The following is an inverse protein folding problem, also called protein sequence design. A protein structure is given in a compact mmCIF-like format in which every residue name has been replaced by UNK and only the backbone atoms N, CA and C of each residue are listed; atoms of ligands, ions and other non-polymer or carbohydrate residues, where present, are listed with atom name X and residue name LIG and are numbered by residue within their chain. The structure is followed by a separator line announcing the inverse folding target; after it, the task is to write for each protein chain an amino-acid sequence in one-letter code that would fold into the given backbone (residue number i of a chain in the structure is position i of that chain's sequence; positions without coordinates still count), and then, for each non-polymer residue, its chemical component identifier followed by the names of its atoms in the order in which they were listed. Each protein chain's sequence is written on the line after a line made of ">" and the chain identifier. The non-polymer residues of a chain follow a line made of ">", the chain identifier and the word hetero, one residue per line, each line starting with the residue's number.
data_IF_084834519045
#
_entry.id   IF_084834519045
#
_cell.length_a   1.000
_cell.length_b   1.000
_cell.length_c   1.000
_cell.angle_alpha   90.00
_cell.angle_beta   90.00
_cell.angle_gamma   90.00
#
_symmetry.space_group_name_H-M   'P 1'
#
loop_
_entity.id
_entity.type
_entity.pdbx_description
1 polymer ?
#
# COMPACT_ATOMS: atom_id res chain seq x y z
N UNK A 1 -49.44 31.11 -16.87
CA UNK A 1 -49.57 29.48 -16.27
C UNK A 1 -47.76 29.10 -17.16
N UNK A 2 -47.05 29.35 -16.48
CA UNK A 2 -45.47 28.72 -16.48
C UNK A 2 -44.54 29.79 -17.56
N UNK A 3 -43.69 30.39 -16.60
CA UNK A 3 -42.53 30.07 -15.80
C UNK A 3 -41.83 29.76 -16.96
N UNK A 4 -40.78 30.00 -17.29
CA UNK A 4 -39.06 30.23 -16.36
C UNK A 4 -37.88 31.36 -17.44
N UNK A 5 -36.95 31.63 -16.52
CA UNK A 5 -36.52 32.51 -15.92
C UNK A 5 -35.05 33.15 -16.75
N UNK A 6 -35.04 34.09 -15.51
CA UNK A 6 -34.25 35.00 -15.67
C UNK A 6 -33.15 35.28 -15.32
N UNK A 7 -31.79 35.22 -16.09
CA UNK A 7 -30.45 35.37 -15.82
C UNK A 7 -30.11 35.69 -14.38
N UNK A 8 -28.90 34.62 -13.80
CA UNK A 8 -27.94 35.33 -12.17
C UNK A 8 -27.22 35.42 -12.60
N UNK A 9 -26.50 36.78 -12.49
CA UNK A 9 -25.04 36.21 -12.49
C UNK A 9 -24.96 36.99 -11.00
N UNK A 10 -23.70 36.41 -10.61
CA UNK A 10 -23.30 36.43 -8.70
C UNK A 10 -22.67 38.07 -8.16
N UNK A 11 -23.26 38.77 -8.11
CA UNK A 11 -22.45 40.52 -7.52
C UNK A 11 -22.05 39.47 -6.51
N UNK A 12 -20.64 40.31 -6.33
CA UNK A 12 -19.76 39.65 -5.05
C UNK A 12 -19.83 41.77 -4.17
N UNK A 13 -20.57 41.22 -3.35
CA UNK A 13 -20.58 42.40 -1.93
C UNK A 13 -19.36 42.39 -1.23
N UNK A 14 -18.27 43.61 -1.11
CA UNK A 14 -17.69 43.66 -0.33
C UNK A 14 -18.03 44.52 0.56
N UNK A 15 -18.14 43.40 1.87
CA UNK A 15 -18.49 44.30 3.12
C UNK A 15 -19.65 43.72 4.13
N UNK A 16 -19.34 42.35 4.56
CA UNK A 16 -20.11 42.26 5.93
C UNK A 16 -18.77 41.46 6.79
N UNK A 17 -19.03 42.25 7.96
CA UNK A 17 -17.47 41.61 8.85
C UNK A 17 -18.56 40.72 10.29
N UNK A 18 -18.86 39.71 9.89
CA UNK A 18 -19.11 39.04 10.67
C UNK A 18 -19.38 37.23 10.99
N UNK A 19 -18.37 36.22 10.96
CA UNK A 19 -18.84 35.25 11.56
C UNK A 19 -17.47 34.41 11.21
N UNK A 20 -16.67 33.52 11.89
CA UNK A 20 -15.98 32.78 11.85
C UNK A 20 -14.93 32.48 12.81
N UNK A 21 -14.69 33.61 14.24
CA UNK A 21 -13.96 33.44 14.91
C UNK A 21 -14.34 32.56 16.23
N UNK A 22 -14.00 31.42 16.23
CA UNK A 22 -13.78 30.32 17.60
C UNK A 22 -13.29 28.84 17.30
N UNK A 23 -12.81 28.61 15.83
CA UNK A 23 -12.36 27.59 15.51
C UNK A 23 -11.20 26.95 14.71
N UNK A 24 -9.76 28.17 14.58
CA UNK A 24 -9.05 28.35 13.75
C UNK A 24 -7.60 28.02 14.54
N UNK A 25 -7.38 27.47 15.75
CA UNK A 25 -6.57 28.32 16.64
C UNK A 25 -5.53 26.57 17.09
N UNK A 26 -5.42 25.80 16.22
CA UNK A 26 -4.12 25.09 16.25
C UNK A 26 -3.32 24.06 14.95
N UNK A 27 -3.75 24.57 13.65
CA UNK A 27 -3.46 24.11 12.66
C UNK A 27 -2.36 25.51 11.97
N UNK A 28 -1.00 24.68 11.60
CA UNK A 28 0.14 25.66 11.33
C UNK A 28 -0.50 26.13 9.84
N UNK A 29 0.04 27.24 9.25
CA UNK A 29 0.06 27.67 8.19
C UNK A 29 0.41 27.17 7.21
N UNK A 30 0.53 26.64 5.94
CA UNK A 30 0.21 25.60 5.03
C UNK A 30 1.81 26.21 4.81
N UNK A 31 2.20 27.23 4.58
CA UNK A 31 3.83 27.18 4.06
C UNK A 31 4.50 26.93 5.27
N UNK A 32 4.37 27.21 6.53
CA UNK A 32 5.02 26.81 7.82
C UNK A 32 5.14 25.22 7.89
N UNK A 33 4.29 24.64 7.63
CA UNK A 33 4.21 23.25 7.31
C UNK A 33 5.38 22.44 6.21
N UNK A 34 5.11 23.60 4.91
CA UNK A 34 6.34 23.16 3.58
C UNK A 34 7.75 23.60 4.27
N UNK A 35 7.97 24.36 4.90
CA UNK A 35 9.21 24.48 5.32
C UNK A 35 9.70 23.59 6.28
N UNK A 36 9.16 23.28 7.13
CA UNK A 36 9.39 22.70 8.36
C UNK A 36 9.65 20.98 7.52
N UNK A 37 8.48 20.56 6.59
CA UNK A 37 9.02 19.40 6.21
C UNK A 37 10.15 19.19 5.20
N UNK A 38 10.47 20.28 4.52
CA UNK A 38 11.69 20.05 3.63
C UNK A 38 13.08 20.48 4.52
N UNK A 39 12.99 21.42 5.10
CA UNK A 39 14.08 20.73 6.56
C UNK A 39 14.13 20.01 7.12
N UNK A 40 13.23 18.68 7.29
CA UNK A 40 13.45 17.61 7.54
C UNK A 40 14.15 16.28 6.00
N UNK A 41 13.25 16.61 5.28
CA UNK A 41 13.96 16.45 3.86
C UNK A 41 14.97 16.81 3.45
N UNK A 42 15.83 17.63 3.82
CA UNK A 42 16.99 18.14 3.37
C UNK A 42 16.84 18.83 2.20
N UNK A 43 15.75 19.07 1.46
CA UNK A 43 15.87 19.83 0.28
C UNK A 43 15.22 21.07 -0.44
N UNK A 44 15.46 21.66 1.19
CA UNK A 44 14.97 23.26 1.03
C UNK A 44 16.20 24.06 0.00
N UNK A 45 15.31 25.16 -0.87
CA UNK A 45 16.27 25.82 -1.66
C UNK A 45 16.83 26.85 -0.68
N UNK A 46 17.95 27.38 -1.59
CA UNK A 46 18.48 28.31 -0.96
C UNK A 46 17.43 29.41 -0.23
N UNK A 47 16.47 29.82 -0.92
CA UNK A 47 15.84 31.49 -0.35
C UNK A 47 14.78 30.53 0.49
N UNK A 48 14.25 29.67 0.60
CA UNK A 48 13.52 28.79 1.66
C UNK A 48 14.28 28.43 3.29
N UNK A 49 16.16 28.13 2.79
CA UNK A 49 16.94 28.68 4.16
C UNK A 49 16.48 29.65 4.41
N UNK A 50 17.00 30.73 3.80
CA UNK A 50 16.91 32.25 4.18
C UNK A 50 15.54 32.45 4.65
N UNK A 51 14.75 31.84 4.52
CA UNK A 51 13.27 32.18 5.38
C UNK A 51 13.06 31.68 6.29
N UNK A 52 13.56 30.63 6.78
CA UNK A 52 13.71 29.56 7.94
C UNK A 52 14.56 30.20 8.58
N UNK A 53 15.77 30.47 8.44
CA UNK A 53 16.47 31.18 9.51
C UNK A 53 16.49 32.43 9.83
N UNK A 54 15.46 32.82 9.52
CA UNK A 54 14.91 34.52 9.58
C UNK A 54 13.64 34.11 10.15
N UNK A 55 13.09 32.68 10.75
CA UNK A 55 11.65 32.84 11.39
C UNK A 55 12.16 32.52 12.64
N UNK A 56 11.16 32.97 13.70
CA UNK A 56 10.99 32.66 15.35
C UNK A 56 10.31 31.70 15.25
N UNK A 57 10.95 30.41 15.79
CA UNK A 57 10.35 29.04 15.72
C UNK A 57 9.02 29.13 17.29
N UNK A 58 7.86 28.89 16.70
CA UNK A 58 7.04 28.95 17.79
C UNK A 58 6.81 27.33 18.50
N UNK A 59 6.32 27.29 19.56
CA UNK A 59 6.04 25.73 20.31
C UNK A 59 5.24 24.79 19.34
N UNK A 60 4.25 25.04 18.88
CA UNK A 60 3.94 24.25 17.63
C UNK A 60 4.72 23.89 16.87
N UNK A 61 5.41 24.84 15.82
CA UNK A 61 6.45 24.60 15.27
C UNK A 61 7.52 23.54 15.71
N UNK A 62 7.84 23.54 16.62
CA UNK A 62 8.55 23.32 17.42
C UNK A 62 8.42 21.12 17.39
N UNK A 63 6.78 21.15 18.02
CA UNK A 63 6.58 20.17 17.86
C UNK A 63 6.10 19.36 16.86
N UNK A 64 5.39 20.11 15.56
CA UNK A 64 5.19 19.66 14.44
C UNK A 64 6.56 19.01 13.57
N UNK A 65 7.99 19.94 13.37
CA UNK A 65 8.96 19.56 13.36
C UNK A 65 9.53 18.22 13.70
N UNK A 66 9.47 17.76 15.21
CA UNK A 66 9.65 16.82 15.80
C UNK A 66 8.95 15.79 15.42
N UNK A 67 7.37 15.61 15.11
CA UNK A 67 6.67 14.48 14.70
C UNK A 67 7.31 13.95 13.07
N UNK A 68 7.32 15.39 12.47
CA UNK A 68 8.19 15.03 11.26
C UNK A 68 9.64 14.75 11.41
N UNK A 69 10.27 14.59 11.86
CA UNK A 69 11.82 14.18 12.14
C UNK A 69 11.42 12.49 12.67
N UNK A 70 10.69 12.36 13.38
CA UNK A 70 10.47 10.95 14.03
C UNK A 70 10.09 10.44 13.07
N UNK A 71 9.34 10.52 12.22
CA UNK A 71 8.87 9.93 10.81
C UNK A 71 9.95 9.87 9.93
N UNK A 72 10.44 10.38 9.05
CA UNK A 72 11.30 10.34 8.81
C UNK A 72 12.39 9.69 8.61
N UNK A 73 12.75 9.45 10.28
CA UNK A 73 13.79 8.47 10.80
C UNK A 73 13.36 6.92 10.69
N UNK A 74 11.88 6.62 11.06
CA UNK A 74 11.12 5.95 11.01
C UNK A 74 11.33 4.91 9.74
N UNK A 75 11.02 5.88 8.67
CA UNK A 75 10.85 5.19 7.21
C UNK A 75 12.21 5.41 6.56
N UNK A 76 13.14 5.90 7.30
CA UNK A 76 14.56 5.67 7.15
C UNK A 76 15.10 3.80 7.66
N UNK A 77 14.61 3.82 8.26
CA UNK A 77 14.95 2.97 9.16
C UNK A 77 14.03 1.41 8.34
N UNK A 78 13.04 1.91 8.30
CA UNK A 78 12.35 0.70 7.68
C UNK A 78 12.82 0.07 6.00
N UNK A 79 13.24 1.61 5.20
CA UNK A 79 13.84 1.30 4.25
C UNK A 79 14.78 0.59 4.48
N UNK A 80 16.29 1.09 5.06
CA UNK A 80 17.32 0.44 5.17
C UNK A 80 17.13 -1.02 5.24
N UNK A 81 16.26 -1.45 6.11
CA UNK A 81 15.95 -2.89 6.42
C UNK A 81 15.95 -3.67 5.55
N UNK A 82 14.55 -2.90 4.65
CA UNK A 82 14.47 -3.35 3.45
C UNK A 82 15.44 -3.53 1.93
N UNK A 83 16.56 -2.83 2.17
CA UNK A 83 17.63 -2.48 1.60
C UNK A 83 18.85 -3.57 1.38
N UNK A 84 18.60 -4.28 3.04
CA UNK A 84 19.52 -5.32 3.29
C UNK A 84 19.12 -6.31 3.46
N UNK A 85 17.98 -7.11 2.46
CA UNK A 85 17.92 -7.90 2.29
C UNK A 85 17.59 -8.62 0.53
N UNK A 86 17.52 -7.33 -0.46
CA UNK A 86 17.87 -7.24 -1.32
C UNK A 86 18.63 -7.22 -2.65
N UNK A 87 19.97 -7.67 -1.77
CA UNK A 87 21.22 -7.46 -2.35
C UNK A 87 22.79 -8.39 -2.36
N UNK A 88 22.60 -8.81 -3.10
CA UNK A 88 24.12 -9.53 -3.74
C UNK A 88 25.39 -8.57 -3.79
N UNK A 89 25.47 -7.18 -3.16
CA UNK A 89 25.84 -5.97 -2.52
C UNK A 89 25.98 -6.26 -1.17
N UNK A 90 27.31 -6.37 -0.45
CA UNK A 90 27.17 -6.77 1.00
C UNK A 90 26.71 -5.70 1.33
N UNK A 91 25.63 -5.90 2.84
CA UNK A 91 25.01 -4.75 3.43
C UNK A 91 26.05 -3.56 4.22
N UNK A 92 27.04 -4.24 4.48
CA UNK A 92 28.32 -3.32 5.11
C UNK A 92 29.18 -2.95 4.55
N UNK A 93 29.14 -2.02 3.12
CA UNK A 93 30.07 -0.99 2.76
C UNK A 93 30.67 -0.31 3.77
N UNK A 94 31.22 -0.94 4.85
CA UNK A 94 32.41 -0.45 6.02
C UNK A 94 32.62 0.52 5.94
N UNK A 95 32.25 1.87 6.22
CA UNK A 95 32.82 2.88 5.76
C UNK A 95 34.21 3.08 5.45
N UNK A 96 34.73 3.49 4.62
CA UNK A 96 36.08 3.45 4.04
C UNK A 96 37.01 3.65 4.91
N UNK A 97 37.90 2.97 5.37
CA UNK A 97 38.96 2.92 6.53
C UNK A 97 39.37 4.27 6.74
N UNK A 98 39.71 5.33 5.12
CA UNK A 98 40.39 6.65 5.13
C UNK A 98 39.17 7.87 5.46
N UNK A 99 37.90 7.47 5.23
CA UNK A 99 36.65 8.35 5.49
C UNK A 99 36.34 8.38 6.58
N UNK A 100 36.45 6.91 7.96
CA UNK A 100 36.49 6.91 8.84
C UNK A 100 37.17 7.43 9.75
N UNK A 101 38.26 7.56 9.31
CA UNK A 101 39.57 8.37 10.18
C UNK A 101 39.60 9.56 10.01
N UNK A 102 39.24 10.43 8.90
CA UNK A 102 38.92 11.69 8.43
C UNK A 102 38.18 12.23 8.75
N UNK A 103 36.78 12.07 9.39
CA UNK A 103 35.28 12.17 10.23
C UNK A 103 35.70 11.84 11.48
N UNK A 104 36.56 11.46 11.81
CA UNK A 104 36.79 11.60 13.00
C UNK A 104 37.96 12.33 13.22
N UNK A 105 39.25 12.81 13.03
CA UNK A 105 39.85 14.20 12.61
C UNK A 105 38.89 15.10 12.89
N UNK A 106 37.89 15.23 11.84
CA UNK A 106 37.45 16.36 10.93
C UNK A 106 36.24 16.96 12.42
N UNK A 107 35.78 15.78 13.15
CA UNK A 107 35.15 15.53 14.09
C UNK A 107 35.49 16.35 15.44
N UNK A 108 36.94 16.42 15.47
CA UNK A 108 37.61 16.85 16.58
C UNK A 108 37.77 18.08 16.36
N UNK A 109 37.75 18.87 15.09
CA UNK A 109 38.32 20.34 14.96
C UNK A 109 37.08 21.09 14.85
N UNK A 110 35.55 20.91 14.36
CA UNK A 110 34.13 21.25 14.11
C UNK A 110 34.39 20.97 15.88
N UNK A 111 34.47 20.19 16.73
CA UNK A 111 34.24 20.05 18.23
C UNK A 111 34.73 21.56 19.28
N UNK A 112 36.39 21.68 18.71
CA UNK A 112 37.00 22.42 18.96
C UNK A 112 36.60 23.85 18.83
N UNK A 113 36.05 23.92 17.32
CA UNK A 113 35.19 25.19 16.98
C UNK A 113 34.28 25.62 17.38
N UNK A 114 33.16 24.80 18.06
CA UNK A 114 32.12 24.83 18.29
C UNK A 114 32.41 25.15 19.92
N UNK A 115 33.63 24.72 20.77
CA UNK A 115 33.57 24.96 21.91
C UNK A 115 34.92 26.03 21.74
N UNK A 116 34.91 26.84 21.05
CA UNK A 116 35.88 28.48 20.71
C UNK A 116 34.69 29.34 20.01
N UNK A 117 33.54 29.38 19.91
CA UNK A 117 32.53 29.98 19.28
C UNK A 117 31.72 30.20 20.28
N UNK A 118 31.70 30.50 21.98
CA UNK A 118 31.52 30.70 22.83
C UNK A 118 29.93 30.60 23.13
N UNK A 119 29.51 29.11 23.02
CA UNK A 119 28.24 29.35 23.93
C UNK A 119 28.79 28.62 25.22
N UNK A 120 28.53 30.02 26.30
CA UNK A 120 28.36 30.24 27.54
C UNK A 120 29.41 28.59 28.59
N UNK A 121 30.96 29.70 28.25
CA UNK A 121 31.45 28.69 29.77
C UNK A 121 31.02 28.89 30.87
N UNK A 122 30.37 27.99 31.54
CA UNK A 122 30.00 28.04 32.94
C UNK A 122 31.12 27.87 33.92
N UNK A 123 32.23 28.41 34.16
CA UNK A 123 33.59 28.90 34.67
C UNK A 123 33.01 27.97 36.12
N UNK A 124 33.22 26.92 36.66
CA UNK A 124 33.76 26.44 37.83
C UNK A 124 34.61 27.00 38.48
N UNK A 125 34.26 27.98 39.22
CA UNK A 125 35.01 29.00 40.34
C UNK A 125 34.49 28.31 41.90
N UNK A 126 35.84 26.98 42.08
CA UNK A 126 35.24 26.71 43.20
C UNK A 126 36.18 28.22 43.89
N UNK A 127 35.21 29.16 44.82
CA UNK A 127 35.45 29.71 46.39
C UNK A 127 34.49 30.33 46.76
N UNK A 128 34.35 29.85 48.34
CA UNK A 128 34.34 30.47 49.05
C UNK A 128 32.78 31.02 49.77
N UNK A 129 32.20 30.95 51.12
CA UNK A 129 31.50 31.31 51.75
C UNK A 129 29.87 31.35 51.80
N UNK A 130 29.53 30.69 52.44
CA UNK A 130 28.04 30.85 53.14
C UNK A 130 27.19 31.77 52.59
N UNK A 131 25.51 31.26 52.08
CA UNK A 131 24.22 31.89 52.52
C UNK A 131 23.49 30.73 52.33
N UNK A 132 22.47 30.92 53.69
CA UNK A 132 21.29 30.25 53.49
C UNK A 132 19.89 30.98 52.53
N UNK A 133 19.59 29.32 51.53
CA UNK A 133 18.10 29.55 51.04
C UNK A 133 17.80 28.34 51.26
N UNK A 134 16.88 27.92 52.61
CA UNK A 134 15.79 27.30 52.31
C UNK A 134 15.14 26.28 51.45
N UNK A 135 15.35 24.98 52.28
CA UNK A 135 14.46 23.60 51.49
C UNK A 135 13.27 24.08 51.04
N UNK A 136 12.86 23.57 49.43
CA UNK A 136 11.78 23.67 48.80
C UNK A 136 11.30 22.17 48.67
N UNK A 137 10.26 21.33 49.34
CA UNK A 137 10.01 19.51 49.05
C UNK A 137 9.76 19.73 47.49
N UNK A 138 10.36 18.74 46.67
CA UNK A 138 10.12 18.53 45.91
C UNK A 138 8.66 17.90 45.52
N UNK A 139 7.61 18.58 44.81
CA UNK A 139 6.22 18.67 44.05
C UNK A 139 6.66 17.78 43.45
N UNK A 140 6.13 16.03 43.24
CA UNK A 140 5.86 14.84 42.64
C UNK A 140 4.43 15.82 41.61
N UNK A 141 4.87 16.07 39.80
CA UNK A 141 3.82 16.29 39.46
C UNK A 141 2.70 14.71 39.01
N UNK A 142 1.76 14.79 39.41
CA UNK A 142 0.66 13.88 39.53
C UNK A 142 0.70 13.68 37.62
N UNK A 143 0.34 12.24 37.15
CA UNK A 143 0.06 11.84 35.85
C UNK A 143 -1.24 12.49 35.22
N UNK A 144 -1.44 13.51 34.06
CA UNK A 144 -2.24 13.72 33.66
C UNK A 144 -3.50 13.23 33.59
N UNK A 145 -4.55 12.76 33.89
CA UNK A 145 -5.82 11.84 33.55
C UNK A 145 -5.39 12.34 32.02
N UNK A 146 -5.80 10.86 31.05
CA UNK A 146 -6.04 10.68 29.84
C UNK A 146 -7.08 11.91 29.45
N UNK A 147 -7.60 12.50 28.47
CA UNK A 147 -8.58 13.21 28.06
C UNK A 147 -9.36 12.04 27.19
N UNK A 148 -10.49 11.77 27.19
CA UNK A 148 -11.69 10.93 26.45
C UNK A 148 -11.38 11.88 24.69
N UNK A 149 -11.31 10.65 24.03
CA UNK A 149 -10.92 10.99 22.63
C UNK A 149 -12.70 12.36 22.54
N UNK A 150 -12.30 13.00 21.66
CA UNK A 150 -13.63 13.80 21.31
C UNK A 150 -14.70 12.65 20.35
N UNK A 151 -15.72 12.54 20.20
CA UNK A 151 -16.43 11.20 19.05
C UNK A 151 -15.98 11.96 18.02
N UNK A 152 -15.83 12.70 17.25
CA UNK A 152 -15.22 13.30 15.98
C UNK A 152 -13.88 12.83 15.77
N UNK A 153 -12.81 13.15 16.78
CA UNK A 153 -11.14 12.35 16.67
C UNK A 153 -11.37 10.65 17.03
N UNK A 154 -12.44 10.01 17.81
CA UNK A 154 -12.60 8.94 17.44
C UNK A 154 -13.25 8.71 16.09
N UNK A 155 -14.27 8.96 15.08
CA UNK A 155 -14.65 9.04 14.25
C UNK A 155 -13.20 9.10 12.86
N UNK A 156 -12.87 10.54 13.15
CA UNK A 156 -11.47 10.36 12.19
C UNK A 156 -10.25 9.13 12.48
N UNK A 157 -10.04 9.03 13.50
CA UNK A 157 -9.48 7.81 14.12
C UNK A 157 -9.33 6.35 13.60
N UNK A 158 -11.20 5.92 13.39
CA UNK A 158 -11.79 4.87 12.94
C UNK A 158 -11.63 4.77 11.08
N UNK A 159 -11.92 6.67 10.35
CA UNK A 159 -11.83 6.05 9.12
C UNK A 159 -10.55 6.02 8.47
N UNK A 160 -9.52 6.81 9.57
CA UNK A 160 -7.85 6.33 9.46
C UNK A 160 -7.43 4.99 9.45
N UNK A 161 -7.85 4.33 10.10
CA UNK A 161 -7.91 3.12 10.30
C UNK A 161 -8.74 2.22 9.76
N UNK A 162 -9.80 2.45 9.65
CA UNK A 162 -10.57 1.99 7.94
C UNK A 162 -9.63 1.87 6.66
N UNK A 163 -9.20 2.90 6.29
CA UNK A 163 -8.51 3.87 5.00
C UNK A 163 -7.39 2.74 4.96
N UNK A 164 -6.49 2.78 6.13
CA UNK A 164 -5.29 1.87 6.29
C UNK A 164 -6.01 0.63 6.21
N UNK A 165 -6.45 -0.30 6.49
CA UNK A 165 -6.64 -1.46 6.40
C UNK A 165 -7.26 -2.06 5.17
N UNK A 166 -8.07 -0.64 4.35
CA UNK A 166 -8.45 -1.18 3.33
C UNK A 166 -7.18 -1.11 2.22
N UNK A 167 -6.45 0.20 1.98
CA UNK A 167 -4.99 0.02 1.93
C UNK A 167 -4.17 -0.86 1.73
N UNK A 168 -4.03 -1.93 3.32
CA UNK A 168 -3.15 -2.89 3.25
C UNK A 168 -4.04 -3.87 2.87
N UNK A 169 -5.26 -4.06 2.91
CA UNK A 169 -5.88 -5.12 1.91
C UNK A 169 -5.49 -5.31 0.79
N UNK A 170 -5.78 -4.27 -0.16
CA UNK A 170 -5.30 -4.14 -1.49
C UNK A 170 -4.20 -4.09 -1.93
N UNK A 171 -2.74 -3.53 -1.28
CA UNK A 171 -1.88 -4.01 -0.99
C UNK A 171 -1.40 -5.43 -1.15
N UNK A 172 -2.55 -6.09 0.17
CA UNK A 172 -1.89 -7.70 0.37
C UNK A 172 -2.51 -8.28 -1.13
N UNK A 173 -3.91 -7.60 -1.46
CA UNK A 173 -4.20 -8.08 -2.40
C UNK A 173 -3.29 -8.21 -3.78
N UNK A 174 -2.23 -7.08 -3.93
CA UNK A 174 -1.44 -7.20 -4.93
C UNK A 174 0.12 -8.04 -4.57
N UNK A 175 -0.37 -8.50 -3.66
CA UNK A 175 1.25 -9.98 -3.17
C UNK A 175 0.56 -11.09 -3.28
N UNK A 176 -0.59 -11.48 -3.94
CA UNK A 176 -1.22 -12.66 -3.97
C UNK A 176 -0.76 -12.44 -6.05
N UNK A 177 0.37 -11.79 -6.22
CA UNK A 177 1.08 -12.04 -8.00
C UNK A 177 2.14 -12.39 -8.11
N UNK A 178 2.64 -13.22 -6.67
CA UNK A 178 4.16 -14.05 -6.65
C UNK A 178 3.45 -15.19 -6.99
N UNK A 179 3.90 -15.49 -8.16
CA UNK A 179 4.06 -17.78 -9.24
C UNK A 179 4.02 -18.02 -8.13
N UNK A 180 5.16 -18.20 -7.24
CA UNK A 180 5.96 -18.98 -6.13
C UNK A 180 5.22 -19.65 -5.63
N UNK A 181 4.00 -18.85 -4.42
CA UNK A 181 3.55 -19.20 -3.09
C UNK A 181 2.06 -19.83 -3.62
N UNK A 182 1.22 -18.96 -4.56
CA UNK A 182 -0.08 -19.24 -5.22
C UNK A 182 -0.46 -20.67 -5.59
N UNK A 183 0.94 -21.24 -6.17
CA UNK A 183 0.80 -22.73 -6.79
C UNK A 183 0.25 -23.70 -5.84
N UNK A 184 1.42 -23.64 -4.94
CA UNK A 184 1.11 -24.33 -3.72
C UNK A 184 -0.04 -24.20 -3.07
N UNK A 185 -0.50 -23.02 -2.74
CA UNK A 185 -1.70 -23.07 -2.01
C UNK A 185 -3.03 -23.16 -2.56
N UNK A 186 -3.12 -22.81 -3.83
CA UNK A 186 -4.12 -23.14 -4.53
C UNK A 186 -4.48 -25.13 -4.94
N UNK A 187 -3.24 -25.83 -4.99
CA UNK A 187 -3.01 -27.17 -4.99
C UNK A 187 -4.16 -27.30 -3.81
N UNK A 188 -3.38 -26.89 -2.52
CA UNK A 188 -3.96 -27.71 -1.23
C UNK A 188 -5.67 -27.15 -1.04
N UNK A 189 -5.69 -25.98 -1.53
CA UNK A 189 -7.35 -25.56 -1.77
C UNK A 189 -7.85 -26.25 -2.30
N UNK A 190 -7.71 -26.55 -3.74
CA UNK A 190 -8.57 -27.49 -4.33
C UNK A 190 -8.22 -28.82 -3.95
N UNK A 191 -7.44 -29.81 -3.14
CA UNK A 191 -7.64 -30.56 -2.35
C UNK A 191 -8.43 -30.31 -1.78
N UNK A 192 -8.43 -29.62 -0.89
CA UNK A 192 -9.85 -29.30 0.13
C UNK A 192 -11.24 -29.30 -0.49
N UNK A 193 -10.90 -28.34 -1.63
CA UNK A 193 -12.71 -28.55 -1.89
C UNK A 193 -13.28 -29.50 -2.78
N UNK A 194 -12.03 -30.69 -3.36
CA UNK A 194 -12.72 -31.97 -3.78
C UNK A 194 -12.98 -32.85 -2.53
N UNK A 195 -12.32 -32.78 -1.20
CA UNK A 195 -12.91 -33.22 -0.48
C UNK A 195 -13.87 -33.03 0.45
N UNK A 196 -14.38 -31.66 1.07
CA UNK A 196 -15.41 -30.94 1.53
C UNK A 196 -16.41 -30.83 0.79
N UNK A 197 -16.70 -30.38 -0.17
CA UNK A 197 -18.18 -30.08 -1.35
C UNK A 197 -18.55 -31.41 -1.73
N UNK A 198 -19.91 -31.63 -1.51
CA UNK A 198 -20.59 -32.62 -1.70
C UNK A 198 -20.83 -32.33 -3.26
N UNK A 199 -20.93 -30.99 -4.10
CA UNK A 199 -21.82 -31.03 -5.30
C UNK A 199 -20.97 -30.68 -6.61
N UNK A 200 -19.32 -31.14 -6.62
CA UNK A 200 -18.16 -30.81 -7.35
C UNK A 200 -18.66 -31.10 -8.41
N UNK A 201 -18.34 -30.62 -9.29
CA UNK A 201 -18.22 -30.89 -11.12
C UNK A 201 -16.95 -31.16 -10.96
N UNK A 202 -16.31 -32.01 -11.62
CA UNK A 202 -14.71 -32.25 -11.62
C UNK A 202 -14.81 -33.46 -13.17
N UNK A 203 -14.09 -32.47 -14.17
CA UNK A 203 -14.23 -32.58 -15.85
C UNK A 203 -12.76 -32.74 -15.81
N UNK A 204 -12.81 -33.30 -17.33
CA UNK A 204 -11.24 -33.14 -17.73
C UNK A 204 -10.74 -32.26 -18.82
N UNK A 205 -10.19 -31.29 -19.02
CA UNK A 205 -9.60 -30.67 -20.42
C UNK A 205 -9.89 -31.73 -21.54
N UNK A 206 -10.56 -31.41 -22.86
CA UNK A 206 -10.61 -31.88 -24.17
C UNK A 206 -10.12 -30.70 -25.20
N UNK A 207 -10.00 -30.83 -26.34
CA UNK A 207 -9.57 -30.45 -27.39
C UNK A 207 -10.90 -29.72 -27.46
N UNK A 208 -10.49 -28.02 -27.76
CA UNK A 208 -11.20 -27.02 -27.81
C UNK A 208 -11.40 -27.22 -29.74
N UNK A 209 -11.65 -26.18 -30.39
CA UNK A 209 -12.20 -25.90 -32.09
C UNK A 209 -10.58 -25.10 -32.77
N UNK A 210 -9.87 -24.78 -31.50
CA UNK A 210 -8.29 -24.70 -32.00
C UNK A 210 -7.21 -24.70 -30.80
N UNK A 211 -7.30 -26.74 -30.78
CA UNK A 211 -6.27 -26.64 -30.12
C UNK A 211 -5.05 -26.72 -30.27
N UNK A 212 -4.29 -26.81 -29.03
CA UNK A 212 -2.87 -26.60 -29.20
C UNK A 212 -2.32 -27.57 -29.70
N UNK A 213 -0.91 -27.74 -30.10
CA UNK A 213 0.06 -28.30 -30.81
C UNK A 213 0.48 -29.19 -29.96
N UNK A 214 0.73 -28.86 -28.64
CA UNK A 214 1.19 -29.49 -27.54
C UNK A 214 -0.36 -30.37 -26.77
N UNK A 215 -0.06 -32.16 -26.36
CA UNK A 215 -1.05 -32.31 -25.78
C UNK A 215 -1.42 -31.84 -24.22
N UNK A 216 -2.03 -30.48 -24.04
CA UNK A 216 -3.05 -30.27 -22.49
C UNK A 216 -3.41 -31.07 -21.72
N UNK A 217 -2.87 -31.60 -20.75
CA UNK A 217 -4.06 -32.35 -19.36
C UNK A 217 -4.45 -31.69 -18.38
N UNK A 218 -5.18 -32.21 -17.89
CA UNK A 218 -5.75 -31.60 -16.61
C UNK A 218 -7.45 -31.47 -16.34
N UNK A 219 -7.68 -30.50 -15.79
CA UNK A 219 -8.85 -30.55 -15.46
C UNK A 219 -9.66 -29.90 -14.31
N UNK A 220 -10.96 -29.56 -14.79
CA UNK A 220 -11.55 -28.44 -13.63
C UNK A 220 -12.48 -28.85 -12.65
N UNK A 221 -12.11 -28.41 -11.45
CA UNK A 221 -13.36 -28.87 -10.15
C UNK A 221 -13.82 -27.40 -9.83
N UNK A 222 -15.00 -27.53 -9.97
CA UNK A 222 -15.79 -25.87 -9.69
C UNK A 222 -17.16 -27.19 -8.61
N UNK A 223 -17.50 -26.08 -7.33
CA UNK A 223 -18.60 -26.26 -6.75
C UNK A 223 -19.77 -24.72 -6.86
N UNK A 224 -20.76 -25.45 -7.04
CA UNK A 224 -22.20 -24.54 -7.13
C UNK A 224 -22.32 -23.65 -5.71
N UNK A 225 -22.74 -24.42 -4.84
CA UNK A 225 -22.78 -24.31 -3.69
C UNK A 225 -21.76 -23.01 -2.58
N UNK A 226 -20.27 -23.62 -2.85
CA UNK A 226 -19.73 -22.61 -2.69
C UNK A 226 -18.81 -21.55 -3.56
N UNK A 227 -19.30 -21.41 -5.12
CA UNK A 227 -19.03 -20.18 -6.19
C UNK A 227 -17.62 -20.61 -6.62
N UNK A 228 -16.65 -21.38 -5.82
CA UNK A 228 -15.34 -21.62 -5.56
C UNK A 228 -14.67 -22.95 -7.04
N UNK A 229 -13.86 -22.38 -7.72
CA UNK A 229 -13.10 -23.95 -8.25
C UNK A 229 -11.94 -23.14 -8.55
N UNK A 230 -11.27 -24.77 -9.19
CA UNK A 230 -9.80 -24.19 -9.58
C UNK A 230 -9.50 -25.68 -11.22
N UNK A 231 -8.67 -24.90 -11.85
CA UNK A 231 -8.40 -25.42 -12.80
C UNK A 231 -6.93 -26.25 -12.77
N UNK A 232 -6.97 -27.02 -13.21
CA UNK A 232 -5.14 -27.79 -13.14
C UNK A 232 -5.42 -27.83 -14.72
N UNK A 233 -3.62 -27.93 -14.75
CA UNK A 233 -2.75 -28.04 -16.35
C UNK A 233 -1.44 -28.58 -15.99
N UNK A 234 -1.57 -29.16 -16.97
CA UNK A 234 -0.20 -29.57 -17.53
C UNK A 234 0.20 -30.14 -18.81
N UNK A 235 1.09 -29.65 -19.02
CA UNK A 235 1.58 -28.91 -20.24
C UNK A 235 1.50 -27.91 -21.00
N UNK A 236 0.94 -26.65 -20.43
CA UNK A 236 0.02 -25.82 -20.83
C UNK A 236 0.99 -24.61 -21.21
N UNK A 237 0.82 -24.52 -22.67
CA UNK A 237 1.92 -23.30 -22.89
C UNK A 237 2.18 -21.83 -22.63
N UNK A 238 3.25 -21.50 -22.16
CA UNK A 238 3.95 -20.06 -21.64
C UNK A 238 3.48 -19.15 -22.40
N UNK A 239 2.36 -18.30 -21.99
CA UNK A 239 2.58 -17.38 -22.62
C UNK A 239 3.12 -15.19 -22.64
N UNK A 240 3.06 -15.17 -23.76
CA UNK A 240 3.47 -13.62 -23.74
C UNK A 240 2.39 -12.50 -23.38
N UNK A 241 2.53 -12.51 -21.93
CA UNK A 241 1.51 -11.55 -21.29
C UNK A 241 1.09 -9.88 -22.47
N UNK A 242 2.41 -9.60 -22.76
CA UNK A 242 2.29 -8.31 -23.91
C UNK A 242 1.87 -8.42 -25.19
N UNK A 243 1.31 -10.15 -25.52
CA UNK A 243 0.46 -9.80 -26.83
C UNK A 243 -0.86 -11.23 -26.48
N UNK A 244 -0.66 -12.35 -25.68
CA UNK A 244 -1.87 -12.50 -25.59
C UNK A 244 -1.98 -13.48 -23.82
N UNK A 245 -2.99 -13.22 -23.44
CA UNK A 245 -3.34 -14.28 -22.29
C UNK A 245 -4.58 -15.29 -22.31
N UNK A 246 -4.53 -15.91 -21.27
CA UNK A 246 -5.92 -16.89 -21.25
C UNK A 246 -6.86 -16.36 -20.58
N UNK A 247 -7.69 -16.65 -21.11
CA UNK A 247 -9.26 -16.25 -20.62
C UNK A 247 -10.11 -17.24 -20.43
N UNK A 248 -11.20 -17.95 -18.93
CA UNK A 248 -11.82 -19.15 -18.52
C UNK A 248 -13.44 -18.19 -19.08
N UNK A 249 -14.05 -19.38 -19.89
CA UNK A 249 -15.35 -18.67 -19.98
C UNK A 249 -16.23 -19.93 -18.99
N UNK A 250 -17.01 -19.65 -18.28
CA UNK A 250 -17.94 -20.59 -17.98
C UNK A 250 -19.63 -20.59 -18.61
N UNK A 251 -19.85 -21.33 -19.08
CA UNK A 251 -20.94 -21.71 -20.31
C UNK A 251 -22.16 -22.27 -19.07
N UNK A 252 -22.89 -21.48 -19.11
CA UNK A 252 -24.53 -21.44 -17.93
C UNK A 252 -25.75 -21.32 -18.57
N UNK A 253 -26.17 -22.17 -19.49
CA UNK A 253 -27.39 -21.70 -20.14
C UNK A 253 -28.72 -21.37 -19.01
N UNK A 254 -28.06 -22.01 -18.34
CA UNK A 254 -29.46 -22.22 -16.82
C UNK A 254 -29.12 -20.98 -16.29
N UNK A 255 -28.20 -19.94 -16.30
CA UNK A 255 -28.30 -18.18 -15.77
C UNK A 255 -28.86 -17.66 -17.59
N UNK A 256 -27.55 -17.88 -18.64
CA UNK A 256 -27.89 -16.91 -19.52
C UNK A 256 -27.61 -17.54 -21.13
N UNK A 257 -27.78 -16.79 -21.90
CA UNK A 257 -27.15 -17.36 -23.21
C UNK A 257 -25.61 -17.05 -23.02
N UNK A 258 -25.25 -15.68 -22.03
CA UNK A 258 -23.82 -15.45 -22.66
C UNK A 258 -23.03 -16.20 -21.99
N UNK A 259 -21.58 -16.47 -21.86
CA UNK A 259 -20.80 -17.59 -20.94
C UNK A 259 -20.29 -16.04 -20.40
N UNK A 260 -19.67 -17.15 -18.46
CA UNK A 260 -19.40 -15.89 -17.72
C UNK A 260 -18.43 -15.83 -17.80
N UNK A 261 -17.52 -14.51 -17.48
CA UNK A 261 -16.43 -14.38 -17.54
C UNK A 261 -15.28 -15.30 -15.83
N UNK A 262 -14.55 -16.31 -16.10
CA UNK A 262 -14.19 -16.79 -14.69
C UNK A 262 -13.07 -16.70 -14.55
N UNK A 263 -12.14 -15.15 -15.30
CA UNK A 263 -11.23 -14.69 -15.22
C UNK A 263 -10.04 -14.87 -16.40
N UNK A 264 -8.95 -14.04 -16.23
CA UNK A 264 -7.74 -14.12 -16.99
C UNK A 264 -7.13 -14.19 -15.89
N UNK A 265 -5.91 -15.50 -16.95
CA UNK A 265 -5.08 -15.92 -15.90
C UNK A 265 -3.37 -15.74 -17.45
N UNK A 266 -2.61 -16.02 -16.77
CA UNK A 266 -1.18 -16.38 -17.44
C UNK A 266 -0.58 -17.99 -17.31
N UNK A 267 0.23 -18.40 -17.78
CA UNK A 267 1.63 -19.30 -17.41
C UNK A 267 2.48 -18.92 -18.00
N UNK A 268 3.41 -19.07 -16.67
CA UNK A 268 4.60 -18.90 -16.78
C UNK A 268 6.02 -19.84 -16.81
N UNK A 269 5.52 -20.84 -16.01
CA UNK A 269 6.24 -22.30 -16.24
C UNK A 269 5.76 -23.28 -16.65
N UNK A 270 6.88 -23.78 -17.71
CA UNK A 270 6.34 -25.15 -18.53
C UNK A 270 6.32 -26.16 -17.02
N UNK A 271 4.96 -26.67 -16.73
CA UNK A 271 4.83 -27.92 -15.56
C UNK A 271 3.15 -27.80 -15.21
N UNK A 272 3.35 -28.06 -14.52
CA UNK A 272 1.35 -28.40 -13.57
C UNK A 272 1.61 -27.11 -13.25
N UNK A 273 0.29 -26.72 -13.25
CA UNK A 273 -0.11 -25.34 -12.85
C UNK A 273 -1.30 -25.59 -12.14
N UNK A 274 -1.85 -24.88 -11.41
CA UNK A 274 -3.13 -25.15 -10.34
C UNK A 274 -3.64 -23.26 -10.38
N UNK A 275 -5.18 -23.08 -11.14
CA UNK A 275 -4.91 -21.82 -11.47
C UNK A 275 -6.50 -21.55 -10.70
N UNK A 276 -6.77 -20.92 -9.35
CA UNK A 276 -8.49 -20.35 -8.94
C UNK A 276 -8.80 -19.89 -10.35
N UNK A 277 -10.13 -20.49 -10.02
CA UNK A 277 -11.17 -19.40 -11.13
C UNK A 277 -11.93 -18.48 -9.87
N UNK A 278 -12.25 -17.29 -10.64
CA UNK A 278 -12.59 -15.71 -10.37
C UNK A 278 -14.04 -15.55 -11.38
N UNK A 279 -15.06 -16.25 -11.08
CA UNK A 279 -16.66 -16.10 -11.57
C UNK A 279 -16.98 -14.91 -11.01
N UNK A 280 -16.58 -14.21 -12.53
CA UNK A 280 -17.70 -12.77 -12.14
C UNK A 280 -18.77 -12.75 -11.46
N UNK A 281 -19.71 -13.78 -12.02
CA UNK A 281 -20.79 -13.62 -11.81
C UNK A 281 -21.26 -15.12 -11.49
N UNK A 282 -22.47 -15.05 -10.72
CA UNK A 282 -23.05 -15.87 -10.02
C UNK A 282 -23.22 -17.41 -10.78
N UNK A 283 -22.76 -18.15 -10.89
CA UNK A 283 -22.54 -19.90 -11.57
C UNK A 283 -24.15 -20.33 -10.69
N UNK A 284 -24.87 -20.85 -11.62
CA UNK A 284 -25.77 -22.00 -11.65
C UNK A 284 -26.14 -23.05 -11.57
N UNK A 285 -25.58 -23.77 -13.14
CA UNK A 285 -25.45 -24.98 -13.76
C UNK A 285 -24.81 -25.34 -14.60
N UNK A 286 -23.60 -24.99 -14.20
CA UNK A 286 -22.48 -24.98 -15.37
C UNK A 286 -22.41 -26.09 -16.32
N UNK A 287 -22.60 -25.74 -17.92
CA UNK A 287 -22.80 -26.88 -19.02
C UNK A 287 -20.90 -27.44 -19.19
N UNK A 288 -20.46 -26.33 -19.53
CA UNK A 288 -19.11 -26.30 -20.20
C UNK A 288 -17.95 -25.32 -19.58
N UNK A 289 -16.51 -25.57 -19.25
CA UNK A 289 -15.82 -24.17 -19.17
C UNK A 289 -14.81 -24.79 -20.50
N UNK A 290 -14.82 -23.23 -20.83
CA UNK A 290 -13.69 -22.73 -22.07
C UNK A 290 -12.61 -22.24 -22.06
N UNK A 291 -11.35 -22.63 -22.49
CA UNK A 291 -10.31 -21.68 -22.43
C UNK A 291 -10.36 -21.29 -23.59
N UNK A 292 -9.98 -19.53 -23.65
CA UNK A 292 -9.94 -19.12 -25.03
C UNK A 292 -8.41 -18.36 -25.04
N UNK A 293 -7.50 -18.01 -25.83
CA UNK A 293 -6.63 -17.09 -25.97
C UNK A 293 -7.17 -15.32 -26.52
N UNK A 294 -6.87 -14.80 -25.55
CA UNK A 294 -7.20 -13.41 -25.96
C UNK A 294 -6.16 -12.44 -25.90
N UNK A 295 -6.37 -11.24 -26.46
CA UNK A 295 -5.68 -9.83 -26.22
C UNK A 295 -5.07 -9.45 -24.57
N UNK A 296 -4.14 -8.78 -24.52
CA UNK A 296 -3.38 -8.64 -23.24
C UNK A 296 -4.98 -8.13 -22.31
N UNK A 297 -5.19 -8.13 -20.99
CA UNK A 297 -6.42 -7.48 -20.48
C UNK A 297 -7.70 -8.85 -20.36
N UNK A 298 -7.52 -9.55 -21.55
CA UNK A 298 -8.94 -10.27 -21.90
C UNK A 298 -9.99 -9.66 -22.45
N UNK A 299 -11.15 -10.39 -22.94
CA UNK A 299 -11.90 -9.50 -23.15
C UNK A 299 -13.33 -9.83 -22.34
N UNK A 300 -14.37 -8.90 -22.23
CA UNK A 300 -15.65 -8.70 -22.14
C UNK A 300 -16.66 -9.65 -22.41
N UNK A 301 -16.55 -10.35 -23.49
CA UNK A 301 -17.35 -10.77 -24.23
C UNK A 301 -16.44 -11.67 -25.18
N UNK A 302 -16.62 -13.35 -25.10
CA UNK A 302 -15.79 -13.75 -26.04
C UNK A 302 -16.72 -14.35 -27.03
N UNK A 303 -15.95 -13.97 -28.73
CA UNK A 303 -15.86 -14.60 -30.36
C UNK A 303 -15.76 -15.94 -30.01
N UNK A 304 -14.86 -16.68 -29.33
CA UNK A 304 -14.80 -17.80 -29.43
C UNK A 304 -14.44 -17.96 -30.49
N UNK A 305 -13.24 -17.51 -30.72
CA UNK A 305 -12.74 -17.75 -31.69
C UNK A 305 -10.91 -18.29 -31.98
N UNK A 306 -10.50 -18.26 -30.69
CA UNK A 306 -9.49 -19.07 -30.53
C UNK A 306 -9.71 -19.58 -29.14
N UNK A 307 -9.97 -21.18 -29.09
CA UNK A 307 -10.48 -22.24 -28.16
C UNK A 307 -9.44 -23.20 -28.11
N UNK A 308 -8.53 -22.96 -27.44
CA UNK A 308 -7.96 -24.25 -27.00
C UNK A 308 -8.53 -25.85 -26.59
N UNK A 309 -8.94 -25.04 -25.21
CA UNK A 309 -9.40 -26.18 -24.46
C UNK A 309 -11.12 -26.03 -24.52
N UNK A 310 -11.77 -27.02 -24.08
CA UNK A 310 -13.22 -27.43 -23.80
C UNK A 310 -13.01 -28.31 -22.57
N UNK A 311 -13.95 -28.34 -21.54
CA UNK A 311 -14.31 -28.99 -20.89
C UNK A 311 -16.02 -29.14 -20.71
N UNK A 312 -16.43 -30.50 -21.06
CA UNK A 312 -17.95 -30.39 -20.76
C UNK A 312 -18.51 -31.40 -19.67
N UNK A 313 -19.27 -30.75 -18.95
CA UNK A 313 -19.82 -31.53 -17.84
C UNK A 313 -21.33 -32.41 -18.43
N UNK A 314 -20.82 -33.46 -18.01
CA UNK A 314 -21.58 -34.45 -19.13
C UNK A 314 -22.63 -34.92 -17.67
#
# INVERSE_FOLDING_TARGET
>A
MSERPDDFQPTYDPGDPGSDASNNDLRLPLRAQELLAGKVLGDLSDQEHDEVSNWQETEADLATFFELEKTAAAVDMALSFRRSQDSDTSPDAELPAGLREKIQADAGRVLAEVSGTGIGSVQRTDDSVDNAVTSAPLEIVQPRKRTDLRPREAAAWLAFAASALLALGLWRGSEWNRPGNVETTAAAERTLLLNEAEDVVQVAWGDGKHPFQTEVKGDVVWSNASQDGYMRFVGMPVNDVAVEQYQLWIIDPARDDEPIDGGVFDIDSTGEVVVPITAKLKVLDPVAFAITVEKPGGVVVSSQENLPLLATVQ
#
